data_IF_274680179255
#
_entry.id   IF_274680179255
#
_cell.length_a   1.000
_cell.length_b   1.000
_cell.length_c   1.000
_cell.angle_alpha   90.00
_cell.angle_beta   90.00
_cell.angle_gamma   90.00
#
_symmetry.space_group_name_H-M   'P 1'
#
loop_
_entity.id
_entity.type
_entity.pdbx_description
1 polymer ?
#
# COMPACT_ATOMS: atom_id res chain seq x y z
N UNK A 1 -30.96 -18.95 37.63
CA UNK A 1 -31.25 -18.04 36.50
C UNK A 1 -29.95 -17.38 35.94
N UNK A 2 -29.00 -17.53 36.55
CA UNK A 2 -27.69 -16.64 36.35
C UNK A 2 -26.92 -17.42 35.48
N UNK A 3 -27.14 -18.88 35.25
CA UNK A 3 -26.40 -20.04 33.97
C UNK A 3 -26.25 -19.68 33.04
N UNK A 4 -27.98 -19.02 32.42
CA UNK A 4 -28.34 -18.76 30.72
C UNK A 4 -27.49 -16.60 30.82
N UNK A 5 -27.41 -16.42 31.59
CA UNK A 5 -27.25 -14.76 31.62
C UNK A 5 -25.55 -14.87 30.98
N UNK A 6 -25.00 -15.87 31.73
CA UNK A 6 -23.27 -16.24 31.44
C UNK A 6 -23.33 -16.91 29.96
N UNK A 7 -23.84 -17.59 29.85
CA UNK A 7 -23.80 -18.56 28.21
C UNK A 7 -24.23 -17.41 27.29
N UNK A 8 -25.19 -16.04 27.30
CA UNK A 8 -25.60 -15.44 26.58
C UNK A 8 -24.58 -14.35 26.51
N UNK A 9 -23.52 -13.97 27.80
CA UNK A 9 -22.89 -13.09 27.61
C UNK A 9 -21.47 -13.66 26.82
N UNK A 10 -21.56 -15.12 26.81
CA UNK A 10 -20.10 -15.64 25.94
C UNK A 10 -20.51 -15.91 24.62
N UNK A 11 -21.39 -16.34 24.71
CA UNK A 11 -21.99 -16.24 22.78
C UNK A 11 -21.93 -14.78 22.29
N UNK A 12 -21.84 -13.57 22.96
CA UNK A 12 -21.78 -12.37 22.69
C UNK A 12 -20.45 -11.90 22.25
N UNK A 13 -19.97 -12.43 23.68
CA UNK A 13 -18.14 -11.73 23.04
C UNK A 13 -17.71 -12.75 21.71
N UNK A 14 -18.55 -14.02 21.95
CA UNK A 14 -17.21 -14.59 20.43
C UNK A 14 -18.24 -14.16 19.17
N UNK A 15 -19.31 -13.45 19.25
CA UNK A 15 -20.03 -13.40 18.02
C UNK A 15 -19.10 -11.75 17.72
N UNK A 16 -18.97 -11.08 18.57
CA UNK A 16 -18.31 -9.99 18.45
C UNK A 16 -16.54 -10.03 18.15
N UNK A 17 -16.16 -10.81 18.67
CA UNK A 17 -14.53 -11.24 18.18
C UNK A 17 -14.42 -11.87 16.94
N UNK A 18 -14.89 -12.67 16.21
CA UNK A 18 -15.62 -13.11 14.87
C UNK A 18 -15.64 -11.58 14.14
N UNK A 19 -16.84 -10.71 14.05
CA UNK A 19 -16.67 -9.56 13.65
C UNK A 19 -15.70 -8.76 13.54
N UNK A 20 -14.81 -8.71 14.61
CA UNK A 20 -13.16 -8.02 14.41
C UNK A 20 -12.73 -8.53 13.48
N UNK A 21 -12.76 -9.71 13.39
CA UNK A 21 -11.57 -10.20 12.47
C UNK A 21 -12.11 -10.32 10.67
N UNK A 22 -12.96 -9.97 10.49
CA UNK A 22 -13.73 -9.99 8.85
C UNK A 22 -13.17 -8.03 8.43
N UNK A 23 -13.00 -7.44 9.78
CA UNK A 23 -12.31 -5.84 9.14
C UNK A 23 -10.75 -6.06 8.75
N UNK A 24 -9.87 -7.28 8.75
CA UNK A 24 -9.03 -6.75 7.64
C UNK A 24 -8.96 -7.46 6.65
N UNK A 25 -9.92 -7.42 5.86
CA UNK A 25 -10.50 -7.61 4.39
C UNK A 25 -9.37 -7.54 3.46
N UNK A 26 -9.03 -8.24 3.09
CA UNK A 26 -7.93 -8.65 1.72
C UNK A 26 -8.97 -8.16 0.81
N UNK A 27 -7.69 -7.53 -0.04
CA UNK A 27 -9.04 -6.54 -1.25
C UNK A 27 -9.51 -7.58 -2.22
N UNK A 28 -10.63 -7.36 -2.07
CA UNK A 28 -11.71 -7.93 -3.30
C UNK A 28 -11.27 -7.62 -4.60
N UNK A 29 -11.46 -8.82 -5.40
CA UNK A 29 -10.85 -8.51 -7.14
C UNK A 29 -12.25 -7.24 -7.70
N UNK A 30 -13.31 -7.14 -7.29
CA UNK A 30 -13.69 -5.80 -7.42
C UNK A 30 -13.20 -4.31 -7.21
N UNK A 31 -12.75 -4.27 -5.75
CA UNK A 31 -11.67 -3.23 -5.96
C UNK A 31 -9.97 -2.98 -6.27
N UNK A 32 -9.82 -4.31 -6.34
CA UNK A 32 -8.79 -4.43 -7.49
C UNK A 32 -8.82 -3.73 -8.75
N UNK A 33 -9.93 -4.11 -9.28
CA UNK A 33 -10.33 -3.76 -10.89
C UNK A 33 -10.89 -2.29 -10.70
N UNK A 34 -11.51 -1.92 -9.85
CA UNK A 34 -11.71 0.05 -9.45
C UNK A 34 -11.11 0.36 -9.15
N UNK A 35 -9.73 -0.11 -8.52
CA UNK A 35 -8.36 0.78 -8.48
C UNK A 35 -7.52 0.83 -10.03
N UNK A 36 -7.50 0.17 -10.57
CA UNK A 36 -6.77 -0.49 -11.64
C UNK A 36 -7.38 0.32 -13.08
N UNK A 37 -8.42 0.45 -13.05
CA UNK A 37 -9.84 1.05 -14.02
C UNK A 37 -9.66 2.98 -13.90
N UNK A 38 -9.49 3.69 -12.14
CA UNK A 38 -8.93 4.79 -12.09
C UNK A 38 -7.95 4.88 -12.38
N UNK A 39 -6.64 4.54 -12.97
CA UNK A 39 -5.43 4.16 -13.19
C UNK A 39 -4.91 5.18 -14.45
N UNK A 40 -4.51 5.60 -14.95
CA UNK A 40 -3.76 6.25 -16.39
C UNK A 40 -2.73 5.39 -16.53
N UNK A 41 -2.15 5.67 -17.75
CA UNK A 41 -1.32 4.82 -18.58
C UNK A 41 0.36 4.93 -17.66
N UNK A 42 0.43 6.07 -17.29
CA UNK A 42 1.81 6.16 -16.55
C UNK A 42 1.62 5.25 -15.50
N UNK A 43 0.27 5.77 -14.39
CA UNK A 43 0.19 5.11 -13.03
C UNK A 43 0.04 3.66 -13.01
N UNK A 44 0.15 2.60 -14.46
CA UNK A 44 0.03 1.74 -14.45
C UNK A 44 1.70 1.15 -14.71
N UNK A 45 2.17 1.77 -15.47
CA UNK A 45 3.64 1.33 -15.91
C UNK A 45 4.39 2.19 -14.68
N UNK A 46 3.82 2.90 -13.68
CA UNK A 46 4.58 2.91 -12.58
C UNK A 46 3.95 1.88 -11.20
N UNK A 47 3.00 1.71 -11.52
CA UNK A 47 2.34 0.16 -10.70
C UNK A 47 3.34 -0.96 -11.08
N UNK A 48 3.34 -1.16 -12.23
CA UNK A 48 3.93 -2.23 -12.65
C UNK A 48 5.79 -2.35 -12.34
N UNK A 49 6.00 -1.39 -12.04
CA UNK A 49 7.38 -1.00 -12.12
C UNK A 49 7.86 -1.12 -10.50
N UNK A 50 6.84 -0.87 -9.69
CA UNK A 50 7.15 -1.29 -8.32
C UNK A 50 7.48 -2.55 -7.42
N UNK A 51 7.23 -3.34 -8.37
CA UNK A 51 7.58 -5.02 -7.95
C UNK A 51 9.56 -4.53 -7.99
N UNK A 52 10.53 -3.92 -8.79
CA UNK A 52 11.81 -3.81 -8.52
C UNK A 52 11.93 -2.56 -7.24
N UNK A 53 11.52 -2.12 -6.89
CA UNK A 53 11.53 -1.21 -5.97
C UNK A 53 10.15 -0.87 -4.47
N UNK A 54 10.62 -2.56 -3.69
CA UNK A 54 9.97 -2.48 -2.53
C UNK A 54 9.70 -1.75 -1.40
N UNK A 55 10.88 -0.55 -1.49
CA UNK A 55 11.03 0.58 -0.88
C UNK A 55 10.27 1.35 -0.57
N UNK A 56 10.18 1.99 -1.83
CA UNK A 56 9.68 3.22 -2.67
C UNK A 56 7.86 3.15 -2.43
N UNK A 57 7.55 2.12 -2.87
CA UNK A 57 5.77 2.02 -3.20
C UNK A 57 5.32 0.14 -2.22
N UNK A 58 4.74 0.97 -1.37
CA UNK A 58 4.15 -0.47 -0.35
C UNK A 58 2.93 -0.90 -1.65
N UNK A 59 2.96 -1.09 -3.00
CA UNK A 59 1.75 -1.90 -3.29
C UNK A 59 1.62 -2.95 -2.75
N UNK A 60 0.24 -3.20 -2.99
CA UNK A 60 -0.22 -4.64 -2.84
C UNK A 60 0.23 -5.83 -4.16
N UNK A 61 0.80 -6.74 -3.88
CA UNK A 61 1.14 -7.40 -4.93
C UNK A 61 -0.03 -7.96 -6.21
N UNK A 62 -1.30 -7.73 -5.74
CA UNK A 62 -2.58 -7.83 -6.40
C UNK A 62 -2.55 -7.03 -7.67
N UNK A 63 -2.48 -5.46 -7.18
CA UNK A 63 -2.53 -4.73 -7.68
C UNK A 63 -1.45 -4.42 -8.78
N UNK A 64 -0.43 -4.62 -8.53
CA UNK A 64 0.62 -4.94 -9.07
C UNK A 64 0.42 -6.14 -10.32
N UNK A 65 -0.01 -6.81 -10.25
CA UNK A 65 -0.31 -7.94 -11.21
C UNK A 65 -1.26 -7.83 -12.32
N UNK A 66 -2.66 -7.01 -11.59
CA UNK A 66 -3.21 -6.19 -12.28
C UNK A 66 -3.30 -5.60 -12.97
N UNK A 67 -2.27 -4.41 -12.75
CA UNK A 67 -1.56 -3.54 -13.45
C UNK A 67 -0.72 -3.88 -14.68
N UNK A 68 0.16 -5.27 -14.59
CA UNK A 68 0.78 -5.75 -15.89
C UNK A 68 -0.10 -6.27 -16.86
N UNK A 69 -1.13 -7.09 -16.20
CA UNK A 69 -2.25 -7.54 -17.30
C UNK A 69 -3.49 -6.66 -17.43
N UNK A 70 -3.51 -5.46 -17.34
CA UNK A 70 -4.10 -4.05 -17.86
C UNK A 70 -3.09 -3.77 -19.20
N UNK A 71 -2.22 -3.84 -19.05
CA UNK A 71 -0.90 -2.88 -19.63
C UNK A 71 -1.09 -4.12 -21.12
N UNK A 72 -0.79 -5.33 -20.93
CA UNK A 72 -1.10 -6.04 -22.18
C UNK A 72 -1.89 -6.26 -22.50
N UNK A 73 -3.19 -6.14 -22.25
CA UNK A 73 -4.73 -6.10 -22.70
C UNK A 73 -4.80 -4.93 -23.42
N UNK A 74 -4.30 -3.57 -22.88
CA UNK A 74 -4.23 -2.52 -23.76
C UNK A 74 -3.13 -1.79 -24.33
N UNK A 75 -2.41 -2.58 -24.53
CA UNK A 75 -1.18 -2.77 -25.39
C UNK A 75 -0.35 -1.16 -25.02
N UNK A 76 -0.34 -1.03 -23.56
CA UNK A 76 0.34 0.43 -23.02
C UNK A 76 1.92 0.19 -23.34
N UNK A 77 2.83 1.16 -24.19
CA UNK A 77 3.81 1.07 -24.57
C UNK A 77 4.99 1.81 -22.92
N UNK A 78 5.12 1.17 -22.05
CA UNK A 78 5.80 1.60 -21.07
C UNK A 78 6.80 1.64 -21.32
N UNK A 79 7.65 1.63 -22.43
CA UNK A 79 8.89 1.85 -22.63
C UNK A 79 9.12 3.44 -23.11
N UNK A 80 8.32 4.16 -23.78
CA UNK A 80 8.13 5.35 -24.27
C UNK A 80 8.01 6.17 -22.55
N UNK A 81 7.09 5.54 -22.01
CA UNK A 81 6.99 6.12 -20.41
C UNK A 81 8.38 6.22 -19.44
N UNK A 82 9.49 5.02 -19.75
CA UNK A 82 10.50 4.78 -19.28
C UNK A 82 10.81 5.85 -18.44
N UNK A 83 11.58 6.78 -19.19
CA UNK A 83 12.18 8.33 -18.69
C UNK A 83 11.35 9.17 -17.84
N UNK A 84 10.29 9.05 -17.76
CA UNK A 84 9.00 9.99 -16.88
C UNK A 84 9.00 8.70 -15.50
N UNK A 85 8.70 7.99 -15.92
CA UNK A 85 8.66 6.93 -14.30
C UNK A 85 10.59 6.96 -13.83
N UNK A 86 11.20 7.08 -14.60
CA UNK A 86 12.64 6.51 -13.73
C UNK A 86 12.79 8.34 -12.78
N UNK A 87 12.17 9.13 -13.93
CA UNK A 87 12.40 10.61 -13.40
C UNK A 87 11.88 10.99 -12.01
N UNK A 88 10.45 10.55 -11.84
CA UNK A 88 9.60 10.50 -11.26
C UNK A 88 10.05 9.73 -9.74
N UNK A 89 10.41 7.97 -9.75
CA UNK A 89 11.32 7.17 -8.77
C UNK A 89 12.78 7.80 -8.45
N UNK A 90 13.16 8.87 -9.13
CA UNK A 90 14.45 9.28 -8.53
C UNK A 90 13.72 10.58 -7.64
N UNK A 91 12.76 11.52 -7.94
CA UNK A 91 12.04 12.22 -7.65
C UNK A 91 12.07 12.34 -6.28
N UNK A 92 10.73 11.33 -6.16
CA UNK A 92 10.74 10.51 -5.07
C UNK A 92 11.81 9.80 -3.70
N UNK A 93 12.54 9.30 -4.07
CA UNK A 93 13.99 8.84 -3.54
C UNK A 93 14.24 10.35 -2.69
N UNK A 94 14.58 11.06 -3.43
CA UNK A 94 15.17 12.54 -3.16
C UNK A 94 14.16 13.18 -1.94
N UNK A 95 13.16 13.24 -1.84
CA UNK A 95 12.17 13.81 -1.39
C UNK A 95 11.69 12.92 0.16
N UNK A 96 12.03 11.68 -0.24
CA UNK A 96 12.21 10.94 1.00
C UNK A 96 13.77 11.08 1.46
N UNK A 97 14.38 11.32 1.18
CA UNK A 97 15.84 11.49 1.27
C UNK A 97 15.84 12.83 2.49
N UNK A 98 15.52 13.41 1.95
CA UNK A 98 14.72 14.77 2.47
C UNK A 98 13.98 15.25 3.69
N UNK A 99 13.10 14.07 3.71
CA UNK A 99 12.37 13.99 4.91
C UNK A 99 12.88 13.25 5.81
N UNK A 100 14.20 12.18 5.57
CA UNK A 100 14.54 11.60 6.37
C UNK A 100 15.98 12.35 7.33
N UNK A 101 16.34 13.31 6.48
CA UNK A 101 17.26 14.06 6.83
C UNK A 101 16.58 15.13 8.08
N UNK A 102 15.51 16.14 7.85
CA UNK A 102 14.63 16.63 8.21
C UNK A 102 14.13 16.32 9.79
N UNK A 103 14.25 14.54 9.35
CA UNK A 103 13.47 14.18 10.98
C UNK A 103 14.65 13.48 11.40
N UNK A 104 15.91 13.37 10.88
CA UNK A 104 17.01 13.38 11.73
C UNK A 104 17.91 14.16 12.46
N UNK A 105 17.62 15.91 11.78
CA UNK A 105 18.04 16.81 12.56
C UNK A 105 16.87 17.37 13.49
N UNK A 106 15.82 17.02 13.17
CA UNK A 106 14.89 17.45 14.21
C UNK A 106 14.53 16.61 15.38
N UNK A 107 15.44 15.17 15.56
CA UNK A 107 15.02 14.13 16.47
C UNK A 107 16.31 13.84 17.06
N UNK A 108 17.65 13.92 15.60
CA UNK A 108 18.46 13.23 16.18
C UNK A 108 19.67 14.35 17.11
N UNK A 109 19.32 16.08 17.06
CA UNK A 109 19.78 17.18 17.36
C UNK A 109 19.43 16.92 19.06
N UNK A 110 18.89 16.81 19.72
CA UNK A 110 18.10 15.94 20.62
C UNK A 110 19.14 15.02 21.38
N UNK A 111 19.45 14.06 20.72
CA UNK A 111 20.16 12.94 21.51
C UNK A 111 21.58 13.14 21.56
N UNK A 112 22.23 13.79 20.34
CA UNK A 112 23.92 14.06 20.19
C UNK A 112 23.90 15.35 21.28
N UNK A 113 23.23 16.12 21.35
CA UNK A 113 23.52 17.09 22.52
C UNK A 113 23.78 16.51 23.86
N UNK A 114 23.25 15.44 24.12
CA UNK A 114 23.48 14.73 25.06
C UNK A 114 24.46 14.02 25.76
N UNK A 115 25.22 13.78 25.05
CA UNK A 115 26.77 13.26 25.08
C UNK A 115 27.53 14.69 24.87
#
# INVERSE_FOLDING_TARGET
MNMRLSQLFKFLVVISFAITMVACASLTPEKIAKRVDAMNDFDLCLASSAEMDKRTFALEPEIIHASKERIVLQKIDCAAKHDEVVRFLVKSLRDQEKRNEQFRTHFGFGFMRGW
#
